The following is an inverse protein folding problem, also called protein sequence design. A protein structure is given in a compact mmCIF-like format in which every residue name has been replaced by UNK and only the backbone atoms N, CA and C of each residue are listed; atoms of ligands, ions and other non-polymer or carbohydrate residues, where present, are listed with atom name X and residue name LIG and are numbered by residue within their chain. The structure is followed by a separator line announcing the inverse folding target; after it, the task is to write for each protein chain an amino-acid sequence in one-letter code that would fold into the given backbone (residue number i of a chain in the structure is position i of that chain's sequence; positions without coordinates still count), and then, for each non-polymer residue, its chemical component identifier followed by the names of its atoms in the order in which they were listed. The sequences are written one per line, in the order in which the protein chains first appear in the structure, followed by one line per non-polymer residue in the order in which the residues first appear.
data_IF_718500412876
#
_entry.id   IF_718500412876
#
_cell.length_a   1.000
_cell.length_b   1.000
_cell.length_c   1.000
_cell.angle_alpha   90.00
_cell.angle_beta   90.00
_cell.angle_gamma   90.00
#
_symmetry.space_group_name_H-M   'P 1'
#
loop_
_entity.id
_entity.type
_entity.pdbx_description
1 polymer ?
#
# COMPACT_ATOMS: atom_id res chain seq x y z
N UNK A 1 -12.24 -17.75 -2.80
CA UNK A 1 -13.92 -18.21 -2.69
C UNK A 1 -14.84 -16.77 -2.12
N UNK A 2 -13.78 -15.90 -1.35
CA UNK A 2 -14.73 -14.85 -1.06
C UNK A 2 -14.84 -13.46 -2.16
N UNK A 3 -14.14 -13.66 -3.56
CA UNK A 3 -14.07 -12.98 -4.65
C UNK A 3 -15.67 -13.68 -5.18
N UNK A 4 -15.63 -14.58 -5.38
CA UNK A 4 -16.39 -15.84 -6.09
C UNK A 4 -17.92 -15.59 -5.66
N UNK A 5 -17.80 -15.53 -4.24
CA UNK A 5 -18.95 -15.04 -3.64
C UNK A 5 -19.59 -14.03 -3.53
N UNK A 6 -19.24 -12.71 -3.98
CA UNK A 6 -19.09 -11.16 -4.25
C UNK A 6 -19.92 -11.10 -5.51
N UNK A 7 -19.03 -11.81 -6.87
CA UNK A 7 -19.25 -11.67 -8.08
C UNK A 7 -20.81 -12.49 -8.17
N UNK A 8 -20.67 -13.24 -7.40
CA UNK A 8 -22.47 -14.40 -7.81
C UNK A 8 -23.54 -13.53 -6.79
N UNK A 9 -23.30 -13.05 -6.13
CA UNK A 9 -24.31 -11.75 -5.28
C UNK A 9 -25.18 -10.92 -5.79
N UNK A 10 -24.28 -10.67 -6.67
CA UNK A 10 -25.29 -8.76 -7.55
C UNK A 10 -25.29 -8.39 -6.56
N UNK A 11 -24.71 -8.36 -5.88
CA UNK A 11 -24.42 -6.75 -4.92
C UNK A 11 -24.38 -5.83 -5.39
N UNK A 12 -25.11 -4.60 -4.92
CA UNK A 12 -24.81 -2.94 -5.31
C UNK A 12 -23.46 -2.53 -4.78
N UNK A 13 -23.00 -2.82 -3.48
CA UNK A 13 -21.32 -2.78 -3.45
C UNK A 13 -20.83 -3.97 -2.47
N UNK A 14 -19.44 -3.92 -2.14
CA UNK A 14 -19.07 -4.60 -1.57
C UNK A 14 -17.84 -3.80 -0.91
N UNK A 15 -18.04 -4.12 0.72
CA UNK A 15 -17.07 -4.11 2.03
C UNK A 15 -16.71 -4.74 2.49
N UNK A 16 -14.85 -4.75 2.49
CA UNK A 16 -14.28 -5.86 3.22
C UNK A 16 -13.66 -5.32 4.64
N UNK A 17 -14.23 -5.58 5.76
CA UNK A 17 -13.72 -5.01 6.83
C UNK A 17 -12.70 -5.80 7.35
N UNK A 18 -11.80 -5.49 7.97
CA UNK A 18 -10.24 -6.22 8.64
C UNK A 18 -10.17 -5.44 9.57
N UNK A 19 -9.13 -6.02 10.41
CA UNK A 19 -8.31 -5.16 11.47
C UNK A 19 -6.75 -5.29 11.15
N UNK A 20 -6.17 -4.44 11.34
CA UNK A 20 -4.59 -4.62 10.68
C UNK A 20 -3.55 -4.81 11.44
N UNK A 21 -2.20 -5.27 11.54
CA UNK A 21 -1.29 -5.36 12.26
C UNK A 21 0.34 -5.27 11.56
N UNK A 22 0.92 -4.43 12.24
CA UNK A 22 1.87 -4.00 11.66
C UNK A 22 3.15 -4.27 13.25
N UNK A 23 4.11 -5.27 12.90
CA UNK A 23 5.30 -4.69 13.36
C UNK A 23 5.65 -4.03 14.44
N UNK A 24 5.53 -2.62 13.90
CA UNK A 24 5.32 -1.30 14.65
C UNK A 24 4.10 -0.71 15.61
N UNK A 25 4.30 -0.84 17.02
CA UNK A 25 2.94 -0.66 17.82
C UNK A 25 2.74 0.93 17.36
N UNK A 26 3.20 1.93 16.64
CA UNK A 26 3.05 3.25 16.58
C UNK A 26 1.94 3.61 15.52
N UNK A 27 1.20 2.54 14.58
CA UNK A 27 0.21 2.19 13.57
C UNK A 27 -1.08 2.87 13.98
N UNK A 28 -1.86 3.80 13.99
CA UNK A 28 -3.11 3.89 14.36
C UNK A 28 -3.76 4.92 13.13
N UNK A 29 -5.31 4.16 13.47
CA UNK A 29 -6.31 4.78 12.81
C UNK A 29 -7.07 3.91 11.72
N UNK A 30 -8.25 3.88 11.29
CA UNK A 30 -9.29 3.20 10.46
C UNK A 30 -8.54 3.89 8.97
N UNK A 31 -8.27 3.03 8.15
CA UNK A 31 -8.13 3.54 6.65
C UNK A 31 -9.08 2.94 5.79
N UNK A 32 -9.58 3.22 4.12
CA UNK A 32 -10.24 2.48 3.23
C UNK A 32 -9.14 2.46 2.24
N UNK A 33 -9.21 1.45 1.91
CA UNK A 33 -9.09 0.92 0.62
C UNK A 33 -9.20 0.66 -0.55
N UNK A 34 -9.35 1.39 -2.24
CA UNK A 34 -10.04 1.35 -3.23
C UNK A 34 -9.04 0.89 -4.58
N UNK A 35 -10.09 0.19 -5.30
CA UNK A 35 -9.10 -0.02 -6.58
C UNK A 35 -9.59 1.41 -7.61
N UNK A 36 -8.31 2.09 -7.87
CA UNK A 36 -8.20 3.10 -8.75
C UNK A 36 -8.77 3.08 -9.91
N UNK A 37 -8.85 2.01 -10.82
CA UNK A 37 -9.57 1.89 -12.01
C UNK A 37 -10.80 1.70 -12.21
N UNK A 38 -11.34 1.92 -10.67
CA UNK A 38 -13.45 1.70 -10.35
C UNK A 38 -13.44 3.27 -9.95
N UNK A 39 -13.82 4.03 -11.13
CA UNK A 39 -14.45 5.96 -10.19
C UNK A 39 -15.18 5.56 -8.69
N UNK A 40 -16.26 4.30 -9.25
CA UNK A 40 -16.89 4.38 -8.29
C UNK A 40 -16.81 3.62 -6.63
N UNK A 41 -15.67 2.96 -6.90
CA UNK A 41 -15.31 2.17 -5.79
C UNK A 41 -14.36 3.72 -5.08
N UNK A 42 -13.65 4.72 -5.89
CA UNK A 42 -13.12 5.19 -4.92
C UNK A 42 -14.02 6.31 -4.01
N UNK A 43 -15.13 6.94 -4.98
CA UNK A 43 -16.03 7.44 -3.87
C UNK A 43 -16.67 7.20 -2.71
N UNK A 44 -16.70 5.68 -2.58
CA UNK A 44 -17.34 5.00 -1.63
C UNK A 44 -16.43 5.07 -0.05
N UNK A 45 -14.68 4.46 -0.85
CA UNK A 45 -13.66 4.49 0.29
C UNK A 45 -13.32 5.73 0.61
N UNK A 46 -13.81 7.12 -0.17
CA UNK A 46 -13.66 8.50 0.22
C UNK A 46 -15.07 8.72 1.22
N UNK A 47 -15.94 8.59 0.52
CA UNK A 47 -17.36 8.79 2.30
C UNK A 47 -17.22 7.77 3.34
N UNK A 48 -17.08 6.97 3.17
CA UNK A 48 -16.63 5.78 4.20
C UNK A 48 -15.31 6.29 4.91
N UNK A 49 -14.50 6.84 4.61
CA UNK A 49 -13.21 7.43 5.08
C UNK A 49 -13.25 8.84 5.57
N UNK A 50 -13.89 9.75 5.25
CA UNK A 50 -14.72 11.19 5.82
C UNK A 50 -15.19 10.72 7.21
N UNK A 51 -16.57 9.71 6.70
CA UNK A 51 -17.38 9.36 8.14
C UNK A 51 -16.60 8.99 9.56
N UNK A 52 -15.73 7.53 9.21
CA UNK A 52 -14.56 7.15 9.83
C UNK A 52 -13.79 8.23 10.75
N UNK A 53 -13.24 9.37 9.99
CA UNK A 53 -12.38 10.21 10.61
C UNK A 53 -13.18 11.25 11.46
N UNK A 54 -14.55 11.82 11.24
CA UNK A 54 -15.03 12.67 11.68
C UNK A 54 -15.72 11.80 13.04
N UNK A 55 -16.09 10.65 12.88
CA UNK A 55 -16.86 10.20 14.26
C UNK A 55 -15.85 9.45 14.75
N UNK A 56 -14.94 8.82 14.48
CA UNK A 56 -13.84 7.95 15.98
C UNK A 56 -13.05 8.61 16.23
N UNK A 57 -12.55 9.92 15.43
CA UNK A 57 -11.26 10.50 16.39
C UNK A 57 -9.84 9.97 16.71
N UNK A 58 -8.98 10.31 17.31
CA UNK A 58 -8.13 11.03 16.06
C UNK A 58 -7.49 10.37 15.23
N UNK A 59 -8.15 10.38 13.88
CA UNK A 59 -7.82 9.80 12.43
C UNK A 59 -7.72 10.45 11.77
N UNK A 60 -6.20 11.12 10.99
CA UNK A 60 -6.14 11.68 9.74
C UNK A 60 -5.78 11.00 8.53
N UNK A 61 -5.81 10.18 8.45
CA UNK A 61 -6.06 8.99 7.43
C UNK A 61 -6.74 9.76 6.18
N UNK A 62 -6.13 8.70 5.05
CA UNK A 62 -6.67 9.17 4.01
C UNK A 62 -7.54 7.50 3.09
N UNK A 63 -8.48 7.59 2.20
CA UNK A 63 -8.67 6.62 1.56
C UNK A 63 -7.32 6.92 0.09
N UNK A 64 -6.55 4.94 0.01
CA UNK A 64 -6.21 5.11 -0.78
C UNK A 64 -6.28 4.09 -1.67
N UNK A 65 -5.55 4.83 -3.25
CA UNK A 65 -5.92 2.96 -3.82
C UNK A 65 -5.06 1.88 -3.59
N UNK A 66 -5.50 1.01 -3.27
CA UNK A 66 -4.67 -0.81 -3.06
C UNK A 66 -4.57 -2.10 -4.27
N UNK A 67 -3.56 -2.34 -4.28
CA UNK A 67 -4.00 -3.33 -5.10
C UNK A 67 -4.01 -4.98 -4.38
N UNK A 68 -5.22 -4.34 -3.33
CA UNK A 68 -5.67 -6.11 -2.82
C UNK A 68 -6.07 -6.89 -4.30
N UNK A 69 -6.47 -7.93 -4.29
CA UNK A 69 -7.25 -9.35 -4.85
C UNK A 69 -8.60 -8.71 -4.46
N UNK A 70 -9.18 -8.81 -3.55
CA UNK A 70 -10.05 -8.51 -3.17
C UNK A 70 -10.86 -7.32 -3.74
N UNK A 71 -10.14 -6.11 -4.11
CA UNK A 71 -10.75 -5.33 -4.92
C UNK A 71 -10.72 -5.08 -6.25
N UNK A 72 -9.66 -5.87 -6.94
CA UNK A 72 -9.25 -5.98 -8.52
C UNK A 72 -10.64 -7.11 -8.84
N UNK A 73 -10.39 -8.13 -8.00
CA UNK A 73 -10.94 -9.12 -8.61
C UNK A 73 -13.09 -9.15 -8.54
N UNK A 74 -13.18 -7.88 -7.96
CA UNK A 74 -14.70 -7.83 -7.59
C UNK A 74 -15.26 -6.68 -8.77
N UNK A 75 -16.71 -6.59 -9.57
CA UNK A 75 -17.04 -6.81 -10.01
C UNK A 75 -18.14 -4.96 -9.59
N UNK A 76 -18.39 -5.21 -8.84
CA UNK A 76 -19.13 -4.24 -8.09
C UNK A 76 -18.43 -3.23 -7.66
N UNK A 77 -18.86 -1.77 -6.85
CA UNK A 77 -18.50 -0.72 -6.13
C UNK A 77 -17.32 -1.49 -5.32
N UNK A 78 -16.57 -1.61 -4.40
CA UNK A 78 -15.77 -2.11 -3.57
C UNK A 78 -15.03 -1.58 -2.59
N UNK A 79 -14.58 -1.55 -1.24
CA UNK A 79 -13.98 -0.45 -0.44
C UNK A 79 -13.42 -2.04 0.71
N UNK A 80 -12.30 -1.53 1.11
CA UNK A 80 -11.77 -2.50 2.19
C UNK A 80 -11.76 -1.33 3.12
N UNK A 81 -12.34 -1.77 4.24
CA UNK A 81 -12.08 -0.78 5.66
C UNK A 81 -11.11 -1.63 6.41
N UNK A 82 -10.15 -0.81 6.83
CA UNK A 82 -9.13 -1.50 7.97
C UNK A 82 -9.92 -0.11 9.40
N UNK A 83 -10.25 -0.98 10.20
CA UNK A 83 -11.05 -0.45 11.39
C UNK A 83 -10.08 0.07 12.41
N UNK A 84 -8.56 0.05 12.19
CA UNK A 84 -7.62 0.10 13.18
C UNK A 84 -6.35 -1.11 13.11
N UNK A 85 -5.07 -0.89 13.91
CA UNK A 85 -3.99 -1.63 14.11
C UNK A 85 -4.25 -2.51 15.32
N UNK A 86 -4.19 -3.94 15.57
CA UNK A 86 -4.37 -4.77 16.66
C UNK A 86 -3.11 -4.44 17.67
N UNK A 87 -2.03 -4.34 17.05
CA UNK A 87 -0.73 -4.43 16.97
C UNK A 87 -0.08 -2.92 18.04
N UNK A 88 -1.35 -1.88 17.79
CA UNK A 88 -1.03 -0.80 18.67
C UNK A 88 -2.36 -1.00 19.88
N UNK A 89 -1.25 -0.91 21.23
CA UNK A 89 -2.38 -1.30 22.19
C UNK A 89 -3.69 -0.17 22.89
N UNK A 90 -3.52 0.87 22.40
CA UNK A 90 -4.64 1.67 22.47
C UNK A 90 -5.89 1.44 21.72
N UNK A 91 -5.93 1.09 20.59
CA UNK A 91 -6.57 0.35 19.21
C UNK A 91 -6.81 -1.21 19.52
N UNK A 92 -6.10 -1.63 20.04
CA UNK A 92 -6.22 -2.90 20.47
C UNK A 92 -7.58 -3.15 21.89
N UNK A 93 -7.37 -1.82 22.78
CA UNK A 93 -7.77 -2.35 24.06
C UNK A 93 -9.23 -1.34 23.77
N UNK A 94 -9.13 -0.25 21.87
CA UNK A 94 -10.66 0.01 21.82
C UNK A 94 -11.35 -0.68 20.89
N UNK A 95 -10.90 -1.33 20.28
CA UNK A 95 -11.08 -2.67 19.40
C UNK A 95 -12.23 -4.22 20.46
N UNK A 96 -11.95 -3.63 21.74
CA UNK A 96 -12.60 -4.68 22.33
C UNK A 96 -13.53 -3.93 23.15
N UNK A 97 -13.84 -2.62 23.14
CA UNK A 97 -14.53 -2.06 23.84
C UNK A 97 -16.65 -2.15 22.89
N UNK A 98 -17.48 -2.24 23.07
CA UNK A 98 -18.84 -2.17 23.09
C UNK A 98 -18.66 -1.10 21.98
N UNK A 99 -18.90 -0.35 23.07
CA UNK A 99 -19.28 1.13 22.54
C UNK A 99 -18.25 1.78 21.22
N UNK A 100 -17.16 1.38 21.30
CA UNK A 100 -16.33 2.14 19.86
C UNK A 100 -16.70 0.84 19.03
N UNK A 101 -17.08 0.01 18.69
CA UNK A 101 -17.40 -0.89 17.79
C UNK A 101 -19.13 -0.59 17.29
N UNK A 102 -19.71 -0.31 18.22
CA UNK A 102 -20.68 0.57 17.96
C UNK A 102 -20.77 1.71 16.92
N UNK A 103 -19.60 3.13 17.67
CA UNK A 103 -19.26 3.80 17.15
C UNK A 103 -19.20 3.52 15.54
N UNK A 104 -18.12 2.77 15.55
CA UNK A 104 -17.32 2.33 14.27
C UNK A 104 -18.18 1.59 13.15
N UNK A 105 -19.00 0.51 13.79
CA UNK A 105 -20.35 0.62 12.36
C UNK A 105 -20.94 1.56 12.30
N UNK A 106 -21.65 2.54 12.98
CA UNK A 106 -22.16 3.52 12.57
C UNK A 106 -21.68 4.50 11.63
N UNK A 107 -20.46 4.85 11.87
CA UNK A 107 -19.36 5.57 11.20
C UNK A 107 -19.12 5.15 9.43
N UNK A 108 -19.04 3.67 9.71
CA UNK A 108 -19.25 3.06 8.38
C UNK A 108 -20.81 2.97 7.58
N UNK A 109 -21.57 2.53 8.55
CA UNK A 109 -23.07 2.44 8.02
C UNK A 109 -23.06 4.21 7.46
N UNK A 110 -23.18 4.97 8.18
CA UNK A 110 -23.26 6.36 7.72
C UNK A 110 -22.10 6.99 6.09
N UNK A 111 -20.87 6.45 6.45
CA UNK A 111 -20.45 6.71 5.21
C UNK A 111 -20.78 6.44 3.94
N UNK A 112 -21.27 4.99 3.62
CA UNK A 112 -21.82 4.13 2.81
C UNK A 112 -23.43 4.53 2.22
N UNK A 113 -24.06 5.37 3.72
CA UNK A 113 -25.47 5.54 3.47
C UNK A 113 -25.54 6.86 2.62
N UNK A 114 -24.02 7.92 2.99
CA UNK A 114 -23.99 8.69 2.20
C UNK A 114 -23.38 8.69 0.79
N UNK A 115 -22.32 7.57 0.47
CA UNK A 115 -22.09 6.99 -0.68
C UNK A 115 -23.18 6.79 -1.85
N UNK A 116 -24.51 5.96 -0.99
CA UNK A 116 -25.54 5.52 -1.88
C UNK A 116 -26.61 6.90 -2.14
N UNK A 117 -26.49 7.34 -1.10
CA UNK A 117 -27.75 8.92 -1.63
C UNK A 117 -27.42 9.61 -2.25
N UNK A 118 -25.73 10.04 -1.93
CA UNK A 118 -25.67 11.13 -3.22
C UNK A 118 -25.69 10.50 -4.86
N UNK A 119 -25.57 9.17 -4.72
CA UNK A 119 -26.38 8.95 -6.61
C UNK A 119 -27.42 8.91 -6.54
N UNK A 120 -28.51 8.69 -5.33
CA UNK A 120 -29.84 8.92 -5.57
C UNK A 120 -29.86 10.56 -6.12
N UNK A 121 -29.67 11.41 -4.98
CA UNK A 121 -29.95 12.52 -6.05
C UNK A 121 -28.88 13.35 -6.91
N UNK A 122 -29.00 13.31 -8.25
CA UNK A 122 -28.27 13.71 -9.52
C UNK A 122 -28.06 15.31 -9.33
N UNK A 123 -27.76 15.54 -8.02
CA UNK A 123 -27.23 16.64 -7.36
C UNK A 123 -25.81 16.72 -6.17
N UNK A 124 -24.30 16.34 -7.36
CA UNK A 124 -23.76 16.67 -6.96
C UNK A 124 -23.92 18.73 -7.12
N UNK A 125 -22.86 19.08 -5.54
CA UNK A 125 -22.79 20.20 -5.99
C UNK A 125 -21.38 20.57 -6.88
N UNK A 126 -21.42 20.70 -7.97
CA UNK A 126 -20.20 20.76 -8.78
C UNK A 126 -19.32 22.00 -8.04
N UNK A 127 -18.29 20.93 -7.65
CA UNK A 127 -16.96 21.53 -7.14
C UNK A 127 -16.41 22.58 -8.64
N UNK A 128 -16.80 23.75 -8.64
CA UNK A 128 -16.42 24.33 -9.53
C UNK A 128 -14.94 24.93 -8.88
N UNK A 129 -14.03 23.98 -9.11
CA UNK A 129 -12.87 24.24 -9.11
C UNK A 129 -12.63 24.14 -10.56
N UNK A 130 -11.83 25.74 -10.69
CA UNK A 130 -10.96 26.41 -11.90
C UNK A 130 -10.45 24.88 -12.46
N UNK A 131 -11.18 24.49 -13.59
CA UNK A 131 -10.58 23.53 -14.96
C UNK A 131 -9.78 22.61 -14.78
N UNK A 132 -10.04 21.70 -14.30
CA UNK A 132 -9.51 20.85 -14.36
C UNK A 132 -8.80 19.99 -15.38
N UNK A 133 -7.28 20.77 -15.44
CA UNK A 133 -6.49 20.22 -16.43
C UNK A 133 -6.13 18.74 -15.81
N UNK A 134 -6.81 17.84 -16.66
CA UNK A 134 -6.12 16.94 -16.58
C UNK A 134 -4.65 16.59 -16.50
N UNK A 135 -4.14 16.07 -14.45
CA UNK A 135 -2.95 15.85 -14.35
C UNK A 135 -2.81 14.40 -14.81
N UNK A 136 -2.14 14.22 -16.04
CA UNK A 136 -1.57 13.43 -16.07
C UNK A 136 -0.31 13.20 -15.80
N UNK A 137 -0.48 12.64 -14.64
CA UNK A 137 0.88 12.56 -13.42
C UNK A 137 1.77 12.70 -14.10
N UNK A 138 2.87 13.98 -13.94
CA UNK A 138 3.73 14.28 -14.44
C UNK A 138 4.51 12.76 -14.28
N UNK A 139 5.08 12.41 -15.61
CA UNK A 139 6.45 11.81 -15.80
C UNK A 139 7.58 12.09 -14.54
N UNK A 140 7.51 11.49 -13.23
CA UNK A 140 8.08 11.61 -12.30
C UNK A 140 9.92 11.34 -13.26
N UNK A 141 10.22 12.81 -13.56
CA UNK A 141 12.03 12.80 -13.98
C UNK A 141 12.01 12.85 -12.29
N UNK A 142 12.75 11.99 -11.88
CA UNK A 142 13.49 11.65 -10.73
C UNK A 142 14.87 12.11 -11.51
N UNK A 143 15.40 13.50 -10.70
CA UNK A 143 16.63 13.12 -10.83
C UNK A 143 17.87 12.19 -10.76
N UNK A 144 18.42 11.96 -11.29
CA UNK A 144 19.54 10.78 -11.74
C UNK A 144 20.21 10.65 -10.43
N UNK A 145 20.46 9.64 -9.83
CA UNK A 145 20.87 9.14 -8.75
C UNK A 145 22.37 9.89 -9.28
N UNK A 146 22.64 9.96 -8.05
CA UNK A 146 24.50 10.48 -8.01
C UNK A 146 25.16 9.26 -8.13
N UNK A 147 26.26 9.09 -8.84
CA UNK A 147 26.80 7.73 -9.43
C UNK A 147 27.60 7.52 -7.64
N UNK A 148 27.32 6.16 -7.31
CA UNK A 148 27.31 5.79 -5.95
C UNK A 148 26.63 5.91 -5.16
N UNK A 149 25.21 6.17 -5.46
CA UNK A 149 24.08 6.43 -4.30
C UNK A 149 23.35 5.65 -4.95
N UNK A 150 22.45 4.90 -3.68
CA UNK A 150 21.28 4.37 -3.92
C UNK A 150 20.34 4.97 -2.80
N UNK A 151 18.96 4.80 -3.70
CA UNK A 151 17.78 5.28 -3.23
C UNK A 151 17.04 4.10 -2.46
N UNK A 152 16.46 4.35 -1.26
CA UNK A 152 16.05 2.99 -0.52
C UNK A 152 14.48 3.51 -0.28
N UNK A 153 13.42 2.99 -0.10
CA UNK A 153 11.91 2.98 0.41
C UNK A 153 11.73 2.84 1.42
N UNK A 154 11.14 3.29 2.56
CA UNK A 154 11.03 2.84 4.16
C UNK A 154 9.67 3.79 4.12
N UNK A 155 9.23 3.43 5.51
CA UNK A 155 7.95 4.25 5.58
C UNK A 155 7.86 5.06 6.60
N UNK A 156 7.23 5.78 6.55
CA UNK A 156 7.76 7.53 7.33
C UNK A 156 7.25 7.21 8.36
N UNK A 157 7.84 7.97 9.49
CA UNK A 157 8.18 8.00 10.76
C UNK A 157 6.86 8.56 11.55
N UNK A 158 5.82 8.65 11.32
CA UNK A 158 4.62 9.10 11.61
C UNK A 158 3.35 8.37 11.41
N UNK A 159 2.37 8.86 11.93
CA UNK A 159 1.34 7.70 12.13
C UNK A 159 0.04 8.70 11.03
N UNK A 160 0.52 9.47 10.46
CA UNK A 160 -0.21 10.36 9.27
C UNK A 160 -1.29 9.51 8.13
N UNK A 161 -0.33 8.57 7.87
CA UNK A 161 -0.83 7.92 6.57
C UNK A 161 0.56 6.81 6.03
N UNK A 162 -0.27 5.77 5.48
CA UNK A 162 0.96 5.15 5.00
C UNK A 162 1.84 5.47 3.58
N UNK A 163 2.65 6.08 3.93
CA UNK A 163 3.44 6.94 3.14
C UNK A 163 5.38 6.16 2.90
N UNK A 164 5.48 6.20 1.62
CA UNK A 164 7.23 5.59 1.63
C UNK A 164 7.58 7.52 1.57
N UNK A 165 9.02 6.83 2.56
CA UNK A 165 10.24 8.21 1.81
C UNK A 165 11.39 7.38 1.65
N UNK A 166 11.78 8.32 0.34
CA UNK A 166 13.10 7.84 0.38
C UNK A 166 14.85 8.44 1.30
N UNK A 167 15.18 6.74 1.50
CA UNK A 167 16.53 6.81 1.84
C UNK A 167 17.66 7.34 0.75
N UNK A 168 18.39 8.69 0.56
CA UNK A 168 19.55 8.05 -0.26
C UNK A 168 20.83 7.78 0.53
N UNK A 169 21.86 6.70 0.14
CA UNK A 169 22.58 6.11 0.69
C UNK A 169 23.75 6.25 0.18
N UNK A 170 24.68 6.68 0.15
CA UNK A 170 25.79 6.59 -0.44
C UNK A 170 26.79 5.18 -0.24
N UNK A 171 27.18 4.63 -1.37
CA UNK A 171 27.69 3.41 -1.67
C UNK A 171 28.33 3.45 -2.88
N UNK A 172 29.89 3.78 -2.62
CA UNK A 172 31.19 3.88 -3.51
C UNK A 172 30.95 2.54 -4.31
N UNK A 173 30.72 1.32 -3.90
CA UNK A 173 30.70 0.28 -5.04
C UNK A 173 29.29 0.43 -6.12
N UNK A 174 28.41 1.26 -6.01
CA UNK A 174 27.55 1.36 -7.24
C UNK A 174 27.70 2.53 -7.62
N UNK A 175 29.21 2.85 -8.08
CA UNK A 175 30.07 3.39 -9.20
C UNK A 175 29.99 2.48 -10.82
N UNK A 176 30.46 1.46 -10.09
CA UNK A 176 30.67 0.19 -11.23
C UNK A 176 30.03 -0.55 -11.53
N UNK A 177 29.42 -1.15 -10.48
CA UNK A 177 28.48 -2.04 -10.35
C UNK A 177 26.57 -1.70 -10.98
N UNK A 178 26.37 -2.39 -12.10
CA UNK A 178 25.54 -2.39 -13.15
C UNK A 178 24.26 -3.98 -12.65
N UNK A 179 23.60 -3.98 -13.76
CA UNK A 179 22.23 -4.29 -13.58
C UNK A 179 22.38 -5.84 -12.74
N UNK A 180 22.53 -6.84 -12.57
CA UNK A 180 22.11 -7.94 -11.76
C UNK A 180 22.74 -7.67 -10.52
N UNK A 181 24.11 -7.49 -10.54
CA UNK A 181 25.21 -7.24 -9.41
C UNK A 181 24.68 -5.87 -8.61
N UNK A 182 24.22 -4.95 -8.74
CA UNK A 182 23.84 -3.62 -8.44
C UNK A 182 22.48 -3.58 -7.95
N UNK A 183 21.23 -4.88 -8.31
CA UNK A 183 20.48 -4.92 -7.80
C UNK A 183 20.54 -5.84 -6.45
N UNK A 184 21.37 -7.07 -6.37
CA UNK A 184 21.19 -7.87 -5.57
C UNK A 184 22.41 -6.75 -4.14
N UNK A 185 23.09 -6.11 -4.63
CA UNK A 185 23.39 -4.98 -3.38
C UNK A 185 22.33 -4.02 -2.81
N UNK A 186 20.99 -3.63 -3.89
CA UNK A 186 20.42 -2.62 -3.16
C UNK A 186 19.17 -3.62 -2.78
N UNK A 187 18.95 -4.70 -2.79
CA UNK A 187 18.46 -6.09 -1.58
C UNK A 187 18.96 -5.94 -0.66
N UNK A 188 20.14 -5.93 -0.28
CA UNK A 188 21.07 -6.50 0.86
C UNK A 188 20.93 -4.98 1.82
N UNK A 189 21.34 -3.82 0.91
CA UNK A 189 20.71 -2.97 1.93
C UNK A 189 19.61 -2.00 2.30
N UNK A 190 18.46 -2.73 1.08
CA UNK A 190 17.21 -2.21 2.00
C UNK A 190 17.26 -3.66 3.01
N UNK A 191 17.16 -4.63 2.94
CA UNK A 191 17.15 -5.30 4.14
C UNK A 191 18.06 -5.02 5.63
N UNK A 192 18.98 -4.47 5.76
CA UNK A 192 19.33 -3.72 6.49
C UNK A 192 18.51 -2.51 7.55
N UNK A 193 17.66 -2.17 6.59
CA UNK A 193 16.57 -1.10 7.27
C UNK A 193 17.16 0.06 7.17
N UNK A 194 16.46 1.43 7.47
CA UNK A 194 16.89 2.59 7.25
C UNK A 194 18.09 2.81 8.22
N UNK A 195 19.09 3.45 7.64
CA UNK A 195 20.35 3.76 8.17
C UNK A 195 20.26 4.57 9.55
N UNK A 196 21.85 3.99 10.28
CA UNK A 196 21.78 4.55 11.50
C UNK A 196 21.07 5.85 12.16
N UNK A 197 20.46 5.68 13.23
CA UNK A 197 19.99 7.04 13.62
C UNK A 197 19.04 7.84 12.70
N UNK A 198 18.48 6.81 11.51
CA UNK A 198 17.38 7.15 10.83
C UNK A 198 15.58 7.46 11.55
N UNK A 199 15.12 8.04 11.33
CA UNK A 199 13.62 8.39 11.95
C UNK A 199 12.68 6.99 11.43
N UNK A 200 13.13 6.93 10.21
CA UNK A 200 12.24 5.93 8.92
C UNK A 200 12.07 4.63 9.90
N UNK A 201 10.86 4.06 9.44
CA UNK A 201 10.57 2.66 9.86
C UNK A 201 10.65 1.61 8.94
N UNK A 202 11.45 0.30 8.97
CA UNK A 202 11.49 -0.66 7.98
C UNK A 202 10.05 -0.68 7.42
N UNK A 203 9.88 -1.42 5.97
CA UNK A 203 8.87 -2.02 5.61
C UNK A 203 9.10 -3.76 5.55
N UNK A 204 9.95 -4.31 5.26
CA UNK A 204 10.62 -5.58 4.88
C UNK A 204 11.40 -5.89 6.64
N UNK A 205 11.37 -6.92 7.35
CA UNK A 205 11.93 -7.24 8.05
C UNK A 205 13.80 -8.04 7.73
N UNK A 206 14.57 -7.86 8.31
CA UNK A 206 16.05 -8.61 8.00
C UNK A 206 15.78 -10.41 7.96
N UNK A 207 16.32 -10.66 7.80
CA UNK A 207 16.59 -12.13 6.91
C UNK A 207 16.94 -12.74 6.09
N UNK A 208 17.45 -13.89 5.87
CA UNK A 208 17.56 -14.61 4.61
C UNK A 208 16.47 -15.08 3.80
N UNK A 209 15.39 -14.39 3.15
CA UNK A 209 14.25 -14.79 2.59
C UNK A 209 14.13 -14.44 1.38
N UNK A 210 15.44 -14.31 0.86
CA UNK A 210 15.37 -13.84 -0.82
C UNK A 210 16.24 -15.00 -1.48
N UNK A 211 15.41 -15.97 -2.07
CA UNK A 211 15.92 -17.00 -2.91
C UNK A 211 16.47 -16.45 -4.23
N UNK A 212 16.04 -16.15 -4.79
CA UNK A 212 16.26 -15.49 -5.93
C UNK A 212 16.21 -14.09 -6.38
N UNK A 213 17.20 -13.54 -7.75
CA UNK A 213 16.86 -12.30 -8.29
C UNK A 213 17.75 -12.37 -9.35
N UNK A 214 16.88 -11.87 -10.79
CA UNK A 214 16.93 -12.03 -11.97
C UNK A 214 16.83 -10.56 -12.64
N UNK A 215 17.31 -10.24 -13.69
CA UNK A 215 17.33 -8.94 -14.41
C UNK A 215 16.88 -9.47 -16.26
N UNK A 216 15.76 -8.75 -16.45
CA UNK A 216 15.28 -9.16 -17.86
C UNK A 216 14.99 -8.45 -18.12
N UNK A 217 15.84 -7.42 -18.75
CA UNK A 217 15.59 -6.05 -19.46
C UNK A 217 15.15 -4.99 -18.72
N UNK A 218 13.86 -4.69 -18.58
CA UNK A 218 13.42 -2.98 -18.00
C UNK A 218 12.23 -4.26 -16.87
N UNK A 219 12.45 -5.48 -16.94
CA UNK A 219 11.74 -5.96 -15.54
C UNK A 219 12.50 -6.95 -14.73
N UNK A 220 12.23 -6.96 -13.48
CA UNK A 220 13.38 -7.89 -12.42
C UNK A 220 12.09 -8.78 -12.17
N UNK A 221 13.27 -9.73 -11.40
CA UNK A 221 12.17 -10.79 -10.99
C UNK A 221 12.66 -11.34 -9.40
N UNK A 222 11.88 -10.82 -8.76
CA UNK A 222 12.48 -11.52 -7.41
C UNK A 222 11.51 -12.59 -7.10
N UNK A 223 12.35 -13.87 -6.12
CA UNK A 223 11.82 -15.24 -5.64
C UNK A 223 12.00 -14.86 -4.50
N UNK A 224 10.98 -14.85 -3.33
CA UNK A 224 10.89 -14.50 -1.58
C UNK A 224 10.41 -16.20 -1.04
N UNK A 225 11.11 -16.62 -0.26
CA UNK A 225 10.23 -17.62 0.31
C UNK A 225 9.09 -17.63 0.98
N UNK A 226 7.96 -17.98 1.24
CA UNK A 226 6.65 -17.94 2.32
C UNK A 226 6.71 -17.92 2.96
N UNK A 227 8.05 -17.82 4.24
CA UNK A 227 8.28 -17.47 5.40
C UNK A 227 8.38 -15.83 5.80
N UNK A 228 8.72 -15.13 4.34
CA UNK A 228 7.95 -13.67 4.34
C UNK A 228 7.04 -13.22 4.63
N UNK A 229 6.02 -13.65 3.88
CA UNK A 229 4.38 -13.91 4.34
C UNK A 229 4.15 -14.48 5.77
N UNK A 230 5.19 -15.39 6.50
CA UNK A 230 4.28 -15.43 7.95
C UNK A 230 5.51 -14.79 8.95
N UNK A 231 6.53 -13.51 8.22
CA UNK A 231 7.01 -12.84 9.22
C UNK A 231 6.18 -11.71 9.34
N UNK A 232 5.61 -11.32 7.80
CA UNK A 232 4.61 -9.80 7.96
C UNK A 232 3.41 -10.47 8.94
N UNK A 233 2.91 -11.13 8.49
CA UNK A 233 1.81 -11.73 9.21
C UNK A 233 1.09 -10.57 10.16
N UNK A 234 0.74 -9.57 8.86
CA UNK A 234 0.25 -8.34 8.87
C UNK A 234 -1.07 -8.25 8.01
N UNK A 235 -2.54 -7.04 8.13
CA UNK A 235 -3.23 -6.90 7.59
C UNK A 235 -2.75 -6.30 5.89
N UNK A 236 -3.55 -5.97 4.75
CA UNK A 236 -3.32 -5.81 4.17
C UNK A 236 -2.42 -4.33 3.48
N UNK A 237 -3.05 -3.70 4.51
CA UNK A 237 -1.81 -2.68 4.69
C UNK A 237 -0.02 -2.81 4.90
N UNK A 238 0.30 -4.12 5.60
CA UNK A 238 1.48 -4.09 5.87
C UNK A 238 2.16 -5.09 4.76
N UNK A 239 1.47 -5.68 3.67
CA UNK A 239 1.74 -6.59 2.54
C UNK A 239 1.62 -5.62 1.36
N UNK A 240 1.19 -4.62 1.80
CA UNK A 240 1.30 -3.44 0.55
C UNK A 240 3.07 -2.74 1.17
N UNK A 241 3.03 -2.10 2.15
CA UNK A 241 4.30 -1.82 2.54
C UNK A 241 5.80 -2.65 1.91
N UNK A 242 5.67 -3.82 2.14
CA UNK A 242 6.56 -4.72 2.17
C UNK A 242 6.62 -4.81 0.63
N UNK A 243 6.03 -5.15 -0.24
CA UNK A 243 5.66 -5.32 -1.51
C UNK A 243 6.47 -4.28 -2.20
N UNK A 244 5.60 -2.95 -1.90
CA UNK A 244 6.05 -1.37 -2.57
C UNK A 244 7.49 -0.97 -2.38
N UNK A 245 8.01 -1.15 -0.95
CA UNK A 245 9.32 -1.22 -0.92
C UNK A 245 10.57 -1.59 -1.79
N UNK A 246 10.03 -3.05 -1.97
CA UNK A 246 10.82 -3.64 -2.80
C UNK A 246 10.57 -2.97 -4.29
N UNK A 247 9.42 -2.60 -4.88
CA UNK A 247 9.55 -2.54 -6.26
C UNK A 247 9.80 -1.32 -6.15
N UNK A 248 9.30 -0.35 -5.43
CA UNK A 248 10.01 1.42 -5.39
C UNK A 248 11.42 1.43 -5.50
N UNK A 249 11.82 0.75 -4.38
CA UNK A 249 13.66 0.56 -4.68
C UNK A 249 14.19 0.38 -5.51
N UNK A 250 13.54 -1.22 -6.17
CA UNK A 250 14.45 -1.84 -7.42
C UNK A 250 13.88 -0.96 -8.69
N UNK A 251 12.66 -0.38 -8.83
CA UNK A 251 12.65 0.07 -10.39
C UNK A 251 13.07 1.33 -10.42
N UNK A 252 13.46 2.08 -8.90
CA UNK A 252 13.88 3.84 -9.52
C UNK A 252 15.64 3.66 -9.76
N UNK A 253 16.16 2.51 -8.52
CA UNK A 253 17.78 2.51 -8.99
C UNK A 253 18.32 1.81 -10.06
N UNK A 254 17.66 0.98 -10.66
CA UNK A 254 17.66 0.20 -11.87
C UNK A 254 16.88 0.46 -13.00
N UNK A 255 16.42 1.37 -13.17
CA UNK A 255 15.25 1.65 -14.48
C UNK A 255 14.05 0.77 -14.96
N UNK A 256 14.10 0.34 -13.93
CA UNK A 256 12.79 -0.90 -14.45
C UNK A 256 11.06 -0.08 -14.37
N UNK A 257 10.47 -1.10 -15.54
CA UNK A 257 9.16 -0.38 -15.30
C UNK A 257 8.30 -1.00 -14.68
N UNK A 258 8.83 -2.25 -14.35
CA UNK A 258 8.09 -2.81 -13.34
C UNK A 258 8.98 -4.15 -12.66
N UNK A 259 8.48 -4.96 -11.57
CA UNK A 259 9.11 -6.17 -10.77
C UNK A 259 8.13 -7.23 -10.45
N UNK A 260 8.16 -8.17 -11.32
CA UNK A 260 7.89 -9.65 -10.85
C UNK A 260 8.21 -10.62 -9.40
N UNK A 261 7.36 -10.78 -8.68
CA UNK A 261 7.54 -11.03 -7.19
C UNK A 261 6.93 -12.66 -7.08
N UNK A 262 7.98 -13.58 -6.89
CA UNK A 262 7.47 -14.99 -6.63
C UNK A 262 7.67 -15.42 -5.63
N UNK A 263 6.80 -16.55 -4.68
CA UNK A 263 6.89 -17.22 -3.53
C UNK A 263 7.21 -18.53 -4.22
N UNK A 264 7.91 -18.69 -3.05
CA UNK A 264 9.08 -20.16 -3.45
C UNK A 264 8.97 -20.84 -5.15
N UNK A 265 9.45 -19.85 -5.68
CA UNK A 265 9.49 -19.84 -7.47
C UNK A 265 8.05 -19.95 -7.77
N UNK A 266 6.80 -20.19 -7.29
CA UNK A 266 5.71 -20.23 -7.88
C UNK A 266 5.15 -18.51 -8.19
N UNK A 267 4.47 -18.81 -9.62
CA UNK A 267 3.72 -17.53 -9.93
C UNK A 267 2.25 -17.43 -9.22
N UNK A 268 1.57 -16.43 -9.11
CA UNK A 268 0.30 -16.12 -8.90
C UNK A 268 -0.32 -16.33 -7.53
N UNK A 269 0.79 -16.53 -6.46
CA UNK A 269 0.70 -17.09 -4.85
C UNK A 269 0.99 -15.72 -4.59
N UNK A 270 0.27 -15.36 -3.06
CA UNK A 270 0.07 -14.63 -2.49
C UNK A 270 1.32 -14.62 -1.52
N UNK A 271 1.34 -12.95 -1.29
CA UNK A 271 2.38 -13.21 -0.01
C UNK A 271 1.84 -13.00 1.41
N UNK A 272 0.66 -12.24 2.23
CA UNK A 272 0.09 -12.59 3.75
C UNK A 272 -1.16 -12.92 2.82
N UNK A 273 -2.03 -12.79 1.86
CA UNK A 273 -3.02 -13.55 1.32
C UNK A 273 -3.68 -12.20 0.83
N UNK A 274 -3.63 -10.84 0.36
CA UNK A 274 -4.13 -9.69 0.50
C UNK A 274 -3.44 -9.12 -0.92
N UNK A 275 -2.85 -9.49 -1.71
CA UNK A 275 -2.56 -9.70 -3.11
C UNK A 275 -2.04 -10.33 -3.86
N UNK A 276 -2.46 -10.51 -5.13
CA UNK A 276 -2.21 -11.53 -6.29
C UNK A 276 -1.01 -11.26 -6.92
N UNK A 277 0.23 -11.98 -6.98
CA UNK A 277 1.34 -11.73 -7.93
C UNK A 277 1.52 -12.68 -8.92
N UNK A 278 0.74 -12.61 -9.49
CA UNK A 278 0.90 -13.69 -11.12
C UNK A 278 1.26 -12.52 -11.96
N UNK A 279 0.93 -10.92 -11.68
CA UNK A 279 1.07 -9.99 -12.94
C UNK A 279 2.58 -9.06 -12.66
N UNK A 280 3.54 -8.54 -13.13
CA UNK A 280 4.47 -7.34 -12.89
C UNK A 280 3.97 -6.29 -12.31
N UNK A 281 4.14 -5.85 -11.14
CA UNK A 281 3.97 -4.75 -9.91
C UNK A 281 4.73 -3.71 -10.81
N UNK A 282 3.96 -2.28 -11.30
CA UNK A 282 4.70 -0.97 -11.52
C UNK A 282 4.79 -0.29 -10.87
N UNK A 283 6.07 0.55 -9.87
CA UNK A 283 6.18 1.34 -8.89
C UNK A 283 4.89 2.01 -8.43
N UNK A 284 4.71 2.71 -7.61
CA UNK A 284 3.61 3.52 -7.23
C UNK A 284 4.19 4.65 -6.62
N UNK A 285 4.63 5.70 -7.33
CA UNK A 285 5.11 6.84 -6.82
C UNK A 285 3.99 8.00 -6.38
N UNK A 286 2.63 7.50 -6.67
CA UNK A 286 1.49 8.24 -5.58
C UNK A 286 2.00 7.64 -3.57
N UNK A 287 2.46 6.75 -3.67
CA UNK A 287 2.68 6.31 -2.08
C UNK A 287 4.01 6.81 -1.71
N UNK A 288 4.17 7.72 -2.24
CA UNK A 288 5.92 8.39 -1.67
C UNK A 288 5.36 10.01 -1.45
N UNK A 289 5.44 10.62 -0.23
CA UNK A 289 5.36 11.58 0.19
C UNK A 289 6.23 12.67 -0.26
N UNK A 290 7.01 12.72 -1.03
CA UNK A 290 8.01 13.13 -2.02
C UNK A 290 7.44 13.18 -3.87
N UNK A 291 6.58 14.04 -4.06
CA UNK A 291 6.67 14.52 -5.29
C UNK A 291 8.26 14.66 -5.13
N UNK A 292 9.13 14.35 -6.00
CA UNK A 292 10.37 14.78 -5.60
C UNK A 292 10.60 16.12 -7.24
N UNK A 293 10.45 17.11 -5.85
CA UNK A 293 10.71 18.10 -6.75
C UNK A 293 12.27 18.70 -7.12
#
# INVERSE_FOLDING_TARGET
HRVKMANDSKADLLLSIHVNSFPQSIWSGAQCFYDSKIPESKLLAESIQRSLVEKLGPNRRKAKSADYMILKATTMPSATVEVGFISNPREEEALVDEGYRERLAEAIFCGTAEYLTQQVTGNHPVFTGKKLTSKVYPDLSFSPLSPGTACLYFAAPNNEDLEFCPEIRELPQLKEEKGLSKGKILLQELLKGPGEGSALLPCLPSGDWIRGFRLMGETAVIDVSSELGKIINGGGASELMAIYSLVNTLALNLELKEVSILVDGEKGSTLGGHFMLDEPLQPRPDLSSTGVR
#
